data_IF_936989960214
#
_entry.id   IF_936989960214
#
_cell.length_a   1.000
_cell.length_b   1.000
_cell.length_c   1.000
_cell.angle_alpha   90.00
_cell.angle_beta   90.00
_cell.angle_gamma   90.00
#
_symmetry.space_group_name_H-M   'P 1'
#
loop_
_entity.id
_entity.type
_entity.pdbx_description
1 polymer ?
#
# COMPACT_ATOMS: atom_id res chain seq x y z
N UNK A 1 -34.20 -17.23 40.96
CA UNK A 1 -32.90 -17.91 40.58
C UNK A 1 -32.09 -16.71 39.77
N UNK A 2 -31.27 -15.76 40.59
CA UNK A 2 -30.45 -14.97 39.37
C UNK A 2 -28.90 -15.92 38.91
N UNK A 3 -29.36 -16.42 37.56
CA UNK A 3 -28.88 -15.42 36.80
C UNK A 3 -27.13 -14.85 36.66
N UNK A 4 -26.68 -16.01 36.98
CA UNK A 4 -25.29 -15.44 37.52
C UNK A 4 -24.62 -15.20 36.29
N UNK A 5 -24.33 -13.22 35.76
CA UNK A 5 -23.45 -12.81 34.83
C UNK A 5 -21.77 -13.48 34.63
N UNK A 6 -21.24 -14.84 34.42
CA UNK A 6 -20.23 -14.66 34.01
C UNK A 6 -19.35 -13.69 33.30
N UNK A 7 -18.14 -12.64 34.50
CA UNK A 7 -17.37 -12.04 33.71
C UNK A 7 -16.54 -12.80 32.94
N UNK A 8 -16.39 -11.45 31.45
CA UNK A 8 -16.34 -12.14 30.49
C UNK A 8 -14.17 -12.07 30.48
N UNK A 9 -14.20 -12.96 30.05
CA UNK A 9 -12.33 -13.77 30.07
C UNK A 9 -11.40 -12.33 29.59
N UNK A 10 -10.95 -11.54 30.03
CA UNK A 10 -9.75 -10.47 29.31
C UNK A 10 -9.39 -11.90 28.44
N UNK A 11 -8.62 -11.34 27.05
CA UNK A 11 -7.64 -12.11 26.39
C UNK A 11 -6.46 -11.01 25.86
N UNK A 12 -5.30 -11.58 25.97
CA UNK A 12 -4.25 -10.60 25.38
C UNK A 12 -3.44 -10.90 24.37
N UNK A 13 -2.79 -10.27 23.81
CA UNK A 13 -1.88 -10.64 22.00
C UNK A 13 -0.58 -10.65 22.71
N UNK A 14 -0.25 -11.76 21.29
CA UNK A 14 1.31 -12.06 21.35
C UNK A 14 2.65 -10.60 21.80
N UNK A 15 1.65 -9.64 21.00
CA UNK A 15 2.56 -8.27 21.17
C UNK A 15 3.05 -7.69 21.96
N UNK A 16 1.32 -7.54 23.15
CA UNK A 16 1.69 -7.05 24.85
C UNK A 16 1.93 -7.87 25.86
N UNK A 17 2.15 -9.47 25.25
CA UNK A 17 2.94 -10.23 26.24
C UNK A 17 4.19 -10.02 26.05
N UNK A 18 5.13 -9.73 24.92
CA UNK A 18 6.42 -9.77 24.60
C UNK A 18 7.03 -8.34 25.01
N UNK A 19 6.03 -7.21 25.30
CA UNK A 19 5.93 -5.78 25.88
C UNK A 19 6.20 -5.93 27.40
N UNK A 20 5.38 -6.56 28.08
CA UNK A 20 5.39 -7.16 29.07
C UNK A 20 6.83 -7.52 29.20
N UNK A 21 7.25 -8.54 28.73
CA UNK A 21 8.04 -9.26 28.78
C UNK A 21 9.40 -8.40 28.85
N UNK A 22 9.78 -7.67 28.13
CA UNK A 22 10.90 -6.36 27.86
C UNK A 22 10.74 -5.42 28.94
N UNK A 23 9.77 -4.74 29.87
CA UNK A 23 9.65 -4.46 30.42
C UNK A 23 10.03 -5.05 31.29
N UNK A 24 9.84 -6.02 32.10
CA UNK A 24 10.05 -7.00 33.19
C UNK A 24 11.72 -7.24 32.74
N UNK A 25 12.26 -7.55 31.64
CA UNK A 25 13.83 -7.51 31.46
C UNK A 25 14.48 -6.18 31.94
N UNK A 26 13.83 -5.14 31.36
CA UNK A 26 14.83 -3.75 31.88
C UNK A 26 14.14 -3.74 33.13
N UNK A 27 13.78 -4.33 34.33
CA UNK A 27 14.48 -4.82 35.56
C UNK A 27 12.89 -3.94 36.09
N UNK A 28 12.01 -3.65 35.41
CA UNK A 28 10.47 -3.03 36.34
C UNK A 28 9.87 -4.03 36.71
N UNK A 29 9.44 -4.42 38.19
CA UNK A 29 8.70 -5.65 39.21
C UNK A 29 7.54 -5.78 38.72
N UNK A 30 7.21 -6.55 38.99
CA UNK A 30 5.60 -7.35 38.40
C UNK A 30 4.30 -6.33 38.85
N UNK A 31 4.55 -5.70 39.49
CA UNK A 31 3.23 -4.37 40.29
C UNK A 31 3.14 -3.24 40.00
N UNK A 32 4.41 -3.02 39.04
CA UNK A 32 4.93 -1.53 38.46
C UNK A 32 4.36 -1.84 37.31
N UNK A 33 4.43 -2.84 36.50
CA UNK A 33 4.13 -2.82 35.11
C UNK A 33 2.47 -3.44 35.25
N UNK A 34 1.81 -3.84 35.99
CA UNK A 34 1.04 -4.43 36.23
C UNK A 34 0.04 -3.06 36.47
N UNK A 35 0.58 -2.01 36.87
CA UNK A 35 0.13 -0.55 37.39
C UNK A 35 0.38 -0.04 35.69
N UNK A 36 1.26 -0.04 35.11
CA UNK A 36 1.32 0.67 33.55
C UNK A 36 0.40 0.06 32.52
N UNK A 37 0.08 -1.07 32.88
CA UNK A 37 -0.56 -1.62 31.73
C UNK A 37 -2.13 -2.25 32.39
N UNK A 38 -2.74 -1.98 33.44
CA UNK A 38 -3.59 -2.50 33.90
C UNK A 38 -3.98 -4.07 33.79
N UNK A 39 -2.57 -4.74 33.78
CA UNK A 39 -2.69 -5.92 33.61
C UNK A 39 -2.82 -6.82 35.02
N UNK A 40 -3.73 -7.79 35.06
CA UNK A 40 -3.52 -8.27 36.86
C UNK A 40 -2.21 -9.20 36.76
N UNK A 41 -1.72 -8.94 37.95
CA UNK A 41 -0.20 -9.72 38.60
C UNK A 41 -0.09 -11.07 38.24
N UNK A 42 -1.04 -11.57 38.67
CA UNK A 42 -1.32 -13.07 38.32
C UNK A 42 -1.07 -13.81 36.92
N UNK A 43 -1.79 -12.47 35.99
CA UNK A 43 -1.33 -12.89 34.23
C UNK A 43 0.41 -12.50 33.78
N UNK A 44 0.66 -11.36 34.57
CA UNK A 44 2.03 -11.30 34.24
C UNK A 44 2.81 -12.19 34.66
N UNK A 45 2.90 -13.03 35.57
CA UNK A 45 3.86 -14.20 36.43
C UNK A 45 3.46 -15.16 35.22
N UNK A 46 2.47 -15.55 34.77
CA UNK A 46 1.88 -16.36 33.86
C UNK A 46 2.65 -16.35 32.62
N UNK A 47 3.18 -15.13 31.90
CA UNK A 47 3.57 -14.47 31.05
C UNK A 47 4.91 -14.99 31.16
N UNK A 48 5.59 -14.08 32.25
CA UNK A 48 7.26 -14.55 32.49
C UNK A 48 7.60 -15.70 32.50
N UNK A 49 6.69 -17.15 33.01
CA UNK A 49 7.22 -18.21 32.96
C UNK A 49 6.96 -18.79 31.83
N UNK A 50 5.83 -18.20 30.93
CA UNK A 50 5.95 -18.82 29.37
C UNK A 50 6.90 -18.12 28.28
N UNK A 51 8.10 -17.08 29.23
CA UNK A 51 9.11 -16.01 28.41
C UNK A 51 9.59 -16.57 27.05
N UNK A 52 9.82 -17.84 27.18
CA UNK A 52 10.29 -18.78 25.89
C UNK A 52 9.50 -18.75 24.96
N UNK A 53 8.38 -19.40 24.40
CA UNK A 53 7.62 -19.74 23.73
C UNK A 53 6.83 -18.31 23.52
N UNK A 54 6.27 -17.44 24.06
CA UNK A 54 6.59 -16.23 23.65
C UNK A 54 7.16 -15.04 22.96
N UNK A 55 8.26 -15.10 23.17
CA UNK A 55 9.91 -14.44 22.63
C UNK A 55 9.96 -15.08 21.19
N UNK A 56 9.90 -16.54 20.99
CA UNK A 56 10.10 -17.37 19.71
C UNK A 56 9.08 -17.39 19.19
N UNK A 57 7.83 -16.69 19.46
CA UNK A 57 6.63 -16.75 18.19
C UNK A 57 6.73 -15.79 17.37
N UNK A 58 7.34 -16.59 15.95
CA UNK A 58 7.06 -15.71 14.89
C UNK A 58 5.41 -15.43 13.94
N UNK A 59 4.68 -16.26 14.71
CA UNK A 59 3.20 -16.25 14.06
C UNK A 59 2.67 -14.85 14.17
N UNK A 60 1.36 -15.00 13.35
CA UNK A 60 0.20 -13.36 14.13
C UNK A 60 0.09 -13.31 15.29
N UNK A 61 0.82 -12.27 15.77
CA UNK A 61 0.71 -11.39 16.78
C UNK A 61 -0.96 -10.80 16.96
N UNK A 62 -1.68 -10.44 16.44
CA UNK A 62 -3.16 -10.14 16.58
C UNK A 62 -4.19 -11.44 16.95
N UNK A 63 -5.08 -10.81 17.91
CA UNK A 63 -5.86 -11.31 19.13
C UNK A 63 -6.65 -13.27 18.31
N UNK A 64 -6.82 -13.90 18.89
CA UNK A 64 -7.52 -15.12 18.76
C UNK A 64 -9.23 -15.71 19.05
N UNK A 65 -10.23 -15.47 18.41
CA UNK A 65 -11.33 -15.83 18.43
C UNK A 65 -12.33 -16.39 16.74
N UNK A 66 -12.18 -17.22 16.99
CA UNK A 66 -13.15 -17.80 15.28
C UNK A 66 -14.12 -18.77 15.55
N UNK A 67 -15.01 -18.04 15.45
CA UNK A 67 -16.26 -18.86 15.13
C UNK A 67 -16.80 -19.10 13.92
N UNK A 68 -17.55 -20.72 12.96
CA UNK A 68 -17.00 -20.53 11.68
C UNK A 68 -18.07 -20.14 11.16
N UNK A 69 -17.65 -19.50 10.24
CA UNK A 69 -18.40 -18.34 9.19
C UNK A 69 -18.73 -19.28 7.96
N UNK A 70 -19.66 -19.25 6.69
CA UNK A 70 -20.21 -20.19 6.10
C UNK A 70 -19.43 -20.20 4.53
N UNK A 71 -19.49 -21.37 3.47
CA UNK A 71 -18.64 -21.20 2.36
C UNK A 71 -18.81 -20.21 1.73
N UNK A 72 -17.44 -19.36 0.78
CA UNK A 72 -18.07 -18.49 0.17
C UNK A 72 -18.20 -19.09 -1.32
N UNK A 73 -19.08 -18.01 -1.79
CA UNK A 73 -19.80 -18.67 -3.01
C UNK A 73 -18.74 -18.37 -4.28
N UNK A 74 -18.62 -19.55 -5.28
CA UNK A 74 -17.35 -18.91 -6.78
C UNK A 74 -18.27 -18.53 -7.27
N UNK A 75 -17.74 -17.27 -8.14
CA UNK A 75 -18.74 -16.39 -9.08
C UNK A 75 -17.79 -17.15 -10.44
N UNK A 76 -18.33 -17.79 -11.76
CA UNK A 76 -17.83 -17.99 -13.17
C UNK A 76 -16.89 -16.81 -13.18
N UNK A 77 -16.04 -16.73 -14.24
CA UNK A 77 -15.12 -15.36 -14.72
C UNK A 77 -16.76 -15.52 -16.45
N UNK A 78 -16.95 -13.75 -15.96
CA UNK A 78 -17.57 -13.28 -16.88
C UNK A 78 -17.33 -13.23 -18.81
N UNK A 79 -17.84 -14.03 -19.28
CA UNK A 79 -17.82 -14.35 -20.43
C UNK A 79 -17.46 -12.72 -21.58
N UNK A 80 -16.72 -12.11 -21.71
CA UNK A 80 -17.03 -11.32 -22.51
C UNK A 80 -15.08 -10.03 -22.63
N UNK A 81 -14.22 -11.34 -21.49
CA UNK A 81 -12.67 -10.17 -21.76
C UNK A 81 -12.07 -10.40 -22.62
N UNK A 82 -12.14 -10.78 -24.22
CA UNK A 82 -10.67 -11.14 -25.14
C UNK A 82 -9.93 -10.75 -25.07
N UNK A 83 -9.01 -11.75 -24.10
CA UNK A 83 -7.27 -11.25 -23.80
C UNK A 83 -6.76 -11.69 -24.93
N UNK A 84 -5.92 -10.28 -25.06
CA UNK A 84 -5.03 -10.73 -26.25
C UNK A 84 -3.80 -12.08 -26.02
N UNK A 85 -3.45 -12.64 -27.28
CA UNK A 85 -1.95 -13.80 -26.12
C UNK A 85 -0.91 -12.82 -26.22
N UNK A 86 -0.35 -13.37 -25.57
CA UNK A 86 0.70 -12.92 -24.81
C UNK A 86 1.82 -12.62 -26.08
N UNK A 87 2.23 -13.47 -26.93
CA UNK A 87 2.78 -13.13 -28.07
C UNK A 87 2.28 -11.83 -29.11
N UNK A 88 1.14 -11.32 -28.97
CA UNK A 88 0.59 -10.08 -29.90
C UNK A 88 0.90 -8.93 -28.63
N UNK A 89 1.03 -8.90 -27.47
CA UNK A 89 1.32 -8.32 -26.53
C UNK A 89 2.58 -8.20 -26.60
N UNK A 90 3.33 -9.28 -26.48
CA UNK A 90 4.83 -8.80 -26.68
C UNK A 90 5.61 -7.95 -28.10
N UNK A 91 4.89 -8.34 -29.44
CA UNK A 91 4.57 -7.44 -30.36
C UNK A 91 4.58 -5.89 -30.49
N UNK A 92 3.58 -5.82 -29.95
CA UNK A 92 3.37 -4.11 -28.99
C UNK A 92 4.34 -3.70 -28.35
N UNK A 93 4.74 -4.23 -27.22
CA UNK A 93 5.62 -3.83 -26.42
C UNK A 93 6.83 -3.69 -27.41
N UNK A 94 7.45 -4.44 -28.22
CA UNK A 94 8.66 -4.17 -28.88
C UNK A 94 8.68 -3.20 -29.64
N UNK A 95 7.43 -3.18 -30.64
CA UNK A 95 7.29 -2.31 -31.18
C UNK A 95 7.18 -0.65 -30.45
N UNK A 96 6.10 -0.55 -29.42
CA UNK A 96 6.31 0.82 -28.77
C UNK A 96 7.68 0.96 -28.02
N UNK A 97 8.70 0.19 -27.38
CA UNK A 97 10.21 0.52 -27.16
C UNK A 97 11.01 1.17 -28.36
N UNK A 98 10.83 0.71 -29.81
CA UNK A 98 11.42 0.84 -30.74
C UNK A 98 11.26 2.57 -30.95
N UNK A 99 9.88 2.55 -30.93
CA UNK A 99 9.34 4.41 -31.29
C UNK A 99 9.83 5.10 -30.28
N UNK A 100 9.62 4.43 -29.18
CA UNK A 100 10.04 5.46 -27.58
C UNK A 100 11.53 5.87 -27.82
N UNK A 101 12.52 4.58 -28.08
CA UNK A 101 14.18 5.11 -27.84
C UNK A 101 14.19 5.65 -29.20
N UNK A 102 13.58 6.14 -30.30
CA UNK A 102 13.64 6.68 -31.48
C UNK A 102 13.46 7.51 -31.02
N UNK A 103 12.22 8.60 -30.22
CA UNK A 103 11.49 9.77 -30.23
C UNK A 103 12.52 10.47 -28.91
N UNK A 104 12.94 9.52 -28.20
CA UNK A 104 13.49 9.88 -26.79
C UNK A 104 15.20 9.87 -26.10
N UNK A 105 15.33 9.74 -27.32
CA UNK A 105 16.73 9.12 -28.12
C UNK A 105 17.42 10.46 -26.69
N UNK A 106 17.37 11.45 -26.95
CA UNK A 106 17.59 12.71 -26.43
C UNK A 106 17.90 12.83 -24.88
N UNK A 107 16.78 11.65 -24.06
CA UNK A 107 16.41 11.89 -22.76
C UNK A 107 17.52 10.63 -21.98
N UNK A 108 18.46 11.02 -20.92
CA UNK A 108 19.06 10.11 -20.50
C UNK A 108 17.81 9.69 -18.82
N UNK A 109 18.07 8.68 -18.57
CA UNK A 109 17.38 7.92 -17.49
C UNK A 109 17.18 8.58 -16.27
N UNK A 110 17.44 9.85 -16.14
CA UNK A 110 17.37 10.61 -15.03
C UNK A 110 16.05 11.45 -14.85
N UNK A 111 15.72 12.03 -16.87
CA UNK A 111 14.82 12.56 -17.28
C UNK A 111 13.46 12.02 -17.74
N UNK A 112 13.61 10.22 -17.56
CA UNK A 112 12.32 9.68 -17.90
C UNK A 112 11.33 8.91 -16.48
N UNK A 113 10.53 9.64 -16.25
CA UNK A 113 9.25 8.98 -15.72
C UNK A 113 8.33 8.11 -16.15
N UNK A 114 8.07 7.06 -15.10
CA UNK A 114 7.06 6.02 -15.16
C UNK A 114 5.73 6.59 -13.72
N UNK A 115 4.66 6.85 -14.45
CA UNK A 115 3.08 7.30 -13.19
C UNK A 115 2.59 6.23 -13.47
N UNK A 116 1.53 5.83 -12.10
CA UNK A 116 0.54 5.03 -12.12
C UNK A 116 0.03 4.73 -10.79
N UNK A 117 -1.31 4.41 -10.89
CA UNK A 117 -1.94 4.41 -9.67
C UNK A 117 -2.12 3.23 -8.80
N UNK A 118 -2.40 2.90 -7.70
CA UNK A 118 -2.60 1.63 -6.71
C UNK A 118 -3.61 1.82 -5.54
N UNK A 119 -4.81 0.78 -6.12
CA UNK A 119 -5.58 0.89 -4.98
C UNK A 119 -5.17 0.17 -4.05
N UNK A 120 -4.48 0.45 -2.49
CA UNK A 120 -4.54 -0.47 -1.30
C UNK A 120 -5.49 -0.38 -0.11
N UNK A 121 -6.04 -0.92 0.58
CA UNK A 121 -7.13 -1.44 1.79
C UNK A 121 -5.92 -1.58 3.28
N UNK A 122 -6.54 -1.37 3.80
CA UNK A 122 -6.61 -1.05 5.35
C UNK A 122 -5.86 -2.33 5.95
N UNK A 123 -7.05 -3.64 5.92
CA UNK A 123 -6.65 -4.89 6.07
C UNK A 123 -5.86 -5.41 4.45
N UNK A 124 -4.80 -6.29 4.67
CA UNK A 124 -3.88 -6.18 3.80
C UNK A 124 -3.50 -7.72 4.36
N UNK A 125 -4.17 -8.83 4.20
CA UNK A 125 -4.07 -10.25 4.70
C UNK A 125 -3.32 -11.30 3.54
N UNK A 126 -2.16 -11.83 3.82
CA UNK A 126 -1.65 -12.28 2.70
C UNK A 126 -2.66 -13.65 2.24
N UNK A 127 -2.03 -13.74 0.57
CA UNK A 127 -2.73 -15.22 0.23
C UNK A 127 -3.09 -15.96 0.22
N UNK A 128 -1.96 -16.20 1.10
CA UNK A 128 -1.70 -17.93 1.23
C UNK A 128 -1.14 -17.72 3.35
N UNK A 129 -2.42 -18.77 4.34
CA UNK A 129 -1.99 -19.03 5.47
C UNK A 129 -2.11 -20.79 5.57
N UNK A 130 -0.90 -20.96 6.53
CA UNK A 130 -1.02 -22.38 7.16
C UNK A 130 -1.92 -22.17 7.98
N UNK A 131 -2.37 -23.39 7.50
CA UNK A 131 -3.85 -24.13 8.91
C UNK A 131 -3.35 -25.78 9.33
N UNK A 132 -3.87 -25.85 10.12
CA UNK A 132 -3.31 -27.05 11.16
C UNK A 132 -4.26 -28.04 9.88
N UNK A 133 -3.98 -29.75 10.04
CA UNK A 133 -4.41 -30.55 8.97
C UNK A 133 -5.84 -30.54 9.77
N UNK A 134 -6.69 -30.31 8.89
CA UNK A 134 -8.22 -30.75 9.44
C UNK A 134 -8.96 -29.33 10.24
N UNK A 135 -8.29 -28.46 10.17
CA UNK A 135 -8.91 -27.18 10.34
C UNK A 135 -9.47 -26.23 9.46
N UNK A 136 -9.76 -25.35 9.65
CA UNK A 136 -10.49 -24.00 9.22
C UNK A 136 -9.18 -23.39 8.25
N UNK A 137 -9.28 -23.05 6.81
CA UNK A 137 -7.91 -21.85 6.38
C UNK A 137 -8.78 -20.29 6.41
N UNK A 138 -9.74 -20.16 7.02
CA UNK A 138 -10.65 -18.51 6.68
C UNK A 138 -9.67 -17.74 8.11
N UNK A 139 -9.74 -16.11 7.39
CA UNK A 139 -8.94 -15.48 8.26
C UNK A 139 -10.85 -14.71 8.49
N UNK A 140 -10.38 -15.23 10.13
CA UNK A 140 -11.72 -14.39 10.66
C UNK A 140 -12.33 -12.89 10.78
N UNK A 141 -11.24 -11.87 10.53
CA UNK A 141 -11.28 -10.49 10.67
C UNK A 141 -10.44 -10.07 9.70
N UNK A 142 -11.18 -9.73 8.42
CA UNK A 142 -10.75 -8.71 7.69
C UNK A 142 -12.67 -7.64 7.52
N UNK A 143 -12.20 -6.60 7.59
CA UNK A 143 -13.95 -5.44 7.68
C UNK A 143 -14.02 -6.66 6.24
N UNK A 144 -15.41 -6.68 6.01
CA UNK A 144 -16.15 -6.73 4.93
C UNK A 144 -15.59 -5.81 3.95
N UNK A 145 -16.15 -4.18 4.73
CA UNK A 145 -15.67 -3.09 3.69
C UNK A 145 -14.46 -2.27 4.17
N UNK A 146 -13.39 -2.89 4.38
CA UNK A 146 -12.13 -2.29 4.91
C UNK A 146 -11.60 -1.06 4.23
N UNK A 147 -10.71 0.14 4.98
CA UNK A 147 -11.16 1.58 4.09
C UNK A 147 -10.13 1.40 3.47
N UNK A 148 -10.36 1.55 1.79
CA UNK A 148 -9.95 1.98 0.28
C UNK A 148 -8.50 3.39 0.28
N UNK A 149 -7.62 3.09 0.19
CA UNK A 149 -6.67 4.31 -0.19
C UNK A 149 -6.03 3.89 -1.74
N UNK A 150 -5.61 5.22 -2.46
CA UNK A 150 -4.91 5.05 -4.08
C UNK A 150 -4.10 5.90 -3.21
N UNK A 151 -2.69 5.16 -4.02
CA UNK A 151 -1.47 5.77 -3.71
C UNK A 151 -0.58 5.73 -5.48
N UNK A 152 -0.42 6.90 -5.72
CA UNK A 152 0.36 6.86 -7.25
C UNK A 152 1.44 7.16 -6.97
N UNK A 153 2.35 6.38 -7.75
CA UNK A 153 3.75 6.34 -7.77
C UNK A 153 4.73 6.97 -8.59
N UNK A 154 5.42 6.99 -8.38
CA UNK A 154 6.46 7.55 -9.51
C UNK A 154 8.07 7.35 -9.32
N UNK A 155 8.29 7.19 -10.19
CA UNK A 155 9.97 6.60 -10.80
C UNK A 155 10.63 7.30 -11.46
N UNK A 156 11.88 7.24 -11.76
CA UNK A 156 12.62 7.71 -12.57
C UNK A 156 13.70 6.30 -12.98
N UNK A 157 14.05 6.26 -14.70
CA UNK A 157 14.57 5.23 -15.33
C UNK A 157 15.80 4.65 -14.55
N UNK A 158 16.37 5.70 -13.92
CA UNK A 158 17.73 5.88 -12.87
C UNK A 158 17.37 4.99 -11.71
N UNK A 159 16.36 5.02 -11.34
CA UNK A 159 16.39 3.62 -10.26
C UNK A 159 15.31 4.79 -9.04
N UNK A 160 15.52 6.07 -9.13
CA UNK A 160 14.83 7.13 -8.27
C UNK A 160 13.51 6.92 -7.98
N UNK A 161 13.70 7.36 -6.69
CA UNK A 161 11.24 7.22 -6.04
C UNK A 161 11.42 9.12 -6.29
N UNK A 162 10.08 9.23 -6.49
CA UNK A 162 9.25 10.15 -6.21
C UNK A 162 8.60 10.45 -4.63
N UNK A 163 7.92 11.15 -4.25
CA UNK A 163 7.10 11.55 -3.18
C UNK A 163 5.99 10.44 -3.57
N UNK A 164 5.25 9.78 -2.67
CA UNK A 164 3.93 8.92 -3.11
C UNK A 164 2.85 10.26 -2.51
N UNK A 165 1.38 10.38 -4.02
CA UNK A 165 0.36 10.92 -3.85
C UNK A 165 -0.43 10.29 -3.01
N UNK A 166 -0.91 10.49 -2.09
CA UNK A 166 -2.29 9.83 -1.36
C UNK A 166 -3.44 10.36 -1.58
N UNK A 167 -4.14 9.59 -2.52
CA UNK A 167 -5.78 9.63 -3.00
C UNK A 167 -6.65 9.24 -1.47
N UNK A 168 -7.38 9.91 -0.53
CA UNK A 168 -7.89 9.40 0.09
C UNK A 168 -9.33 10.15 -0.33
N UNK A 169 -10.36 8.62 0.61
CA UNK A 169 -11.93 8.99 0.49
C UNK A 169 -12.76 9.93 1.39
N UNK A 170 -13.14 10.94 0.75
CA UNK A 170 -13.52 11.81 2.06
C UNK A 170 -14.31 12.90 0.94
N UNK A 171 -14.86 13.93 1.71
CA UNK A 171 -15.42 15.01 0.93
C UNK A 171 -14.48 15.91 0.65
N UNK A 172 -14.10 16.70 0.00
CA UNK A 172 -13.05 17.80 -0.57
C UNK A 172 -13.48 18.87 0.57
N UNK A 173 -12.61 19.54 0.82
CA UNK A 173 -12.71 20.53 1.89
C UNK A 173 -12.96 19.95 3.71
N UNK A 174 -13.28 18.48 3.37
CA UNK A 174 -14.04 18.30 4.61
C UNK A 174 -12.79 18.26 5.81
N UNK A 175 -13.63 17.57 7.20
CA UNK A 175 -12.84 17.32 8.32
C UNK A 175 -11.45 16.56 8.01
N UNK A 176 -11.11 15.78 6.83
CA UNK A 176 -9.90 14.91 6.92
C UNK A 176 -9.19 15.93 5.82
N UNK A 177 -9.15 16.87 5.04
CA UNK A 177 -8.48 17.97 4.79
C UNK A 177 -7.91 19.05 5.51
N UNK A 178 -9.02 19.72 6.37
CA UNK A 178 -8.96 20.34 7.56
C UNK A 178 -8.23 19.96 8.57
N UNK A 179 -8.73 19.08 9.34
CA UNK A 179 -7.71 18.79 10.52
C UNK A 179 -6.52 17.40 10.24
N UNK A 180 -6.80 16.05 9.70
CA UNK A 180 -6.41 15.16 9.62
C UNK A 180 -4.57 15.27 8.76
N UNK A 181 -4.60 15.57 7.34
CA UNK A 181 -3.66 16.39 6.96
C UNK A 181 -2.29 16.48 7.45
N UNK A 182 -2.43 17.44 8.28
CA UNK A 182 -1.59 18.36 9.28
C UNK A 182 -0.56 17.25 10.15
N UNK A 183 -1.50 15.64 10.54
CA UNK A 183 -0.60 14.84 11.06
C UNK A 183 -0.34 14.05 10.25
N UNK A 184 -0.26 14.11 8.92
CA UNK A 184 0.19 12.68 8.21
C UNK A 184 1.80 13.20 7.97
N UNK A 185 2.39 12.24 7.62
CA UNK A 185 4.07 12.15 7.42
C UNK A 185 4.53 13.35 6.44
N UNK A 186 4.82 14.71 6.71
CA UNK A 186 5.42 15.34 5.39
C UNK A 186 6.62 14.76 4.67
N UNK A 187 6.78 15.54 3.24
CA UNK A 187 7.21 14.72 2.20
C UNK A 187 6.52 14.40 1.34
N UNK A 188 5.50 13.99 1.42
CA UNK A 188 3.98 13.32 0.50
C UNK A 188 3.41 14.19 0.06
N UNK A 189 2.08 14.00 -0.53
CA UNK A 189 0.98 14.73 -1.69
C UNK A 189 0.20 13.88 -0.71
N UNK A 190 -1.10 14.92 -0.69
CA UNK A 190 -2.35 14.20 0.08
C UNK A 190 -3.41 14.85 -0.67
N UNK A 191 -4.49 14.27 -1.48
CA UNK A 191 -5.71 14.55 -1.86
C UNK A 191 -6.99 13.84 -1.33
N UNK A 192 -8.07 14.66 -0.85
CA UNK A 192 -9.24 14.16 -0.37
C UNK A 192 -10.24 14.19 -1.47
N UNK A 193 -10.87 12.64 -2.06
CA UNK A 193 -11.81 12.66 -2.75
C UNK A 193 -13.18 11.93 -2.39
N UNK A 194 -14.25 12.01 -3.03
CA UNK A 194 -15.16 11.42 -2.56
C UNK A 194 -15.38 10.12 -2.65
N UNK A 195 -14.34 9.32 -3.95
CA UNK A 195 -14.46 8.40 -4.52
C UNK A 195 -13.00 7.80 -4.25
N UNK A 196 -11.93 8.50 -3.79
CA UNK A 196 -10.56 7.96 -3.71
C UNK A 196 -10.10 7.23 -4.79
N UNK A 197 -10.71 7.89 -6.37
CA UNK A 197 -10.00 7.72 -7.74
C UNK A 197 -9.59 8.50 -8.18
N UNK A 198 -8.65 8.93 -9.27
CA UNK A 198 -7.52 10.24 -9.79
C UNK A 198 -8.83 10.75 -11.04
N UNK A 199 -9.05 12.00 -10.88
CA UNK A 199 -10.12 12.33 -11.88
C UNK A 199 -9.18 14.08 -12.17
N UNK A 200 -9.38 14.78 -13.49
CA UNK A 200 -8.74 16.02 -14.01
C UNK A 200 -8.30 16.07 -12.53
N UNK A 201 -9.28 16.73 -11.88
CA UNK A 201 -8.80 17.74 -10.62
C UNK A 201 -7.68 17.14 -9.66
N UNK A 202 -8.00 15.92 -9.47
CA UNK A 202 -6.52 15.51 -8.82
C UNK A 202 -5.08 15.20 -10.05
N UNK A 203 -5.92 15.15 -10.68
CA UNK A 203 -4.20 14.94 -12.10
C UNK A 203 -3.55 16.05 -12.29
N UNK A 204 -4.14 17.46 -12.03
CA UNK A 204 -3.81 18.86 -12.10
C UNK A 204 -2.62 19.33 -11.08
N UNK A 205 -3.87 19.12 -9.74
CA UNK A 205 -2.90 19.02 -8.56
C UNK A 205 -1.98 18.21 -8.83
N UNK A 206 -1.92 17.41 -8.72
CA UNK A 206 -0.31 16.18 -8.87
C UNK A 206 0.57 16.83 -9.77
N UNK A 207 0.57 17.27 -11.04
CA UNK A 207 0.86 17.67 -11.75
C UNK A 207 1.71 18.92 -11.87
N UNK A 208 0.92 19.89 -10.76
CA UNK A 208 1.75 20.93 -10.60
C UNK A 208 2.17 21.14 -8.85
N UNK A 209 2.30 20.20 -7.83
CA UNK A 209 2.41 19.83 -6.66
C UNK A 209 3.61 18.96 -6.65
N UNK A 210 3.39 18.01 -7.44
CA UNK A 210 4.61 16.97 -7.10
C UNK A 210 5.11 17.30 -8.37
N UNK A 211 4.78 16.80 -9.84
CA UNK A 211 5.72 16.86 -10.77
C UNK A 211 6.56 18.64 -11.23
N UNK A 212 5.66 19.26 -10.95
CA UNK A 212 6.21 20.74 -11.39
C UNK A 212 7.70 20.72 -10.30
N UNK A 213 7.50 20.41 -9.04
CA UNK A 213 8.22 20.06 -7.90
C UNK A 213 9.92 19.75 -8.38
N UNK A 214 9.98 18.70 -8.55
CA UNK A 214 10.39 17.46 -9.01
C UNK A 214 11.02 16.88 -10.15
N UNK A 215 10.75 17.49 -11.18
CA UNK A 215 11.38 17.70 -12.25
C UNK A 215 12.00 18.49 -12.83
N UNK A 216 12.98 18.04 -13.82
CA UNK A 216 13.50 19.39 -14.54
C UNK A 216 13.12 19.33 -16.03
N UNK A 217 12.96 20.88 -16.19
CA UNK A 217 12.21 21.04 -17.72
C UNK A 217 13.10 20.11 -18.60
N UNK A 218 12.24 20.04 -19.45
CA UNK A 218 13.37 18.53 -20.38
C UNK A 218 13.04 17.49 -19.37
N UNK A 219 11.89 16.60 -19.31
CA UNK A 219 11.84 15.35 -18.84
C UNK A 219 10.22 14.62 -19.68
N UNK A 220 10.66 13.10 -19.87
CA UNK A 220 9.21 12.56 -20.17
C UNK A 220 8.93 11.74 -19.21
N UNK A 221 7.39 11.67 -19.46
CA UNK A 221 6.49 11.38 -18.26
C UNK A 221 6.00 10.29 -18.88
N UNK A 222 6.20 8.45 -18.73
CA UNK A 222 5.37 7.33 -19.13
C UNK A 222 4.01 7.09 -18.54
N UNK A 223 3.05 7.19 -18.74
CA UNK A 223 1.68 6.45 -18.23
C UNK A 223 0.89 5.78 -19.29
N UNK A 224 -0.59 5.53 -18.47
CA UNK A 224 -1.41 4.93 -19.13
C UNK A 224 -2.31 6.11 -19.85
N UNK A 225 -3.72 5.94 -20.65
CA UNK A 225 -3.73 6.38 -21.53
C UNK A 225 -4.85 7.08 -20.73
N UNK A 226 -5.48 6.78 -19.93
CA UNK A 226 -6.66 6.86 -18.71
C UNK A 226 -6.87 8.60 -19.36
N UNK A 227 -8.38 8.49 -19.66
CA UNK A 227 -8.82 10.09 -19.90
C UNK A 227 -8.54 11.24 -19.20
N UNK A 228 -8.31 10.85 -17.94
CA UNK A 228 -7.76 12.16 -16.93
C UNK A 228 -6.10 12.60 -17.27
N UNK A 229 -5.34 11.84 -17.81
CA UNK A 229 -4.29 11.91 -18.05
C UNK A 229 -4.01 12.27 -19.49
N UNK A 230 -4.76 12.35 -20.37
CA UNK A 230 -4.30 12.51 -22.15
C UNK A 230 -5.96 13.38 -22.38
N UNK A 231 -5.85 14.58 -21.66
CA UNK A 231 -7.15 15.58 -22.49
C UNK A 231 -6.16 16.65 -22.51
N UNK A 232 -6.60 17.41 -23.33
CA UNK A 232 -6.10 19.03 -23.49
C UNK A 232 -6.37 20.26 -22.41
N UNK A 233 -6.36 19.65 -21.20
CA UNK A 233 -6.01 20.30 -20.03
C UNK A 233 -4.63 19.81 -19.49
N UNK A 234 -4.63 18.84 -19.54
CA UNK A 234 -3.20 17.89 -19.05
C UNK A 234 -2.23 18.09 -19.96
N UNK A 235 -2.20 18.37 -21.78
CA UNK A 235 -1.29 18.55 -22.47
C UNK A 235 -1.21 20.05 -22.06
N UNK A 236 -1.67 20.45 -22.15
CA UNK A 236 -1.55 22.05 -21.78
C UNK A 236 -0.54 22.61 -20.67
N UNK A 237 -1.20 22.10 -19.26
CA UNK A 237 -0.41 21.84 -18.16
C UNK A 237 1.26 21.49 -18.39
N UNK A 238 1.17 20.01 -18.94
CA UNK A 238 2.37 19.48 -18.99
C UNK A 238 3.44 20.59 -20.03
N UNK A 239 2.96 20.88 -21.01
CA UNK A 239 3.78 21.44 -22.11
C UNK A 239 3.79 22.77 -21.93
N UNK A 240 2.56 23.66 -21.45
CA UNK A 240 3.06 24.96 -21.01
C UNK A 240 3.68 25.79 -20.16
N UNK A 241 3.02 25.09 -19.09
CA UNK A 241 3.88 25.47 -17.60
C UNK A 241 4.66 24.73 -17.11
N UNK A 242 4.84 23.46 -17.24
CA UNK A 242 6.47 22.36 -16.94
C UNK A 242 7.40 22.21 -17.74
N UNK A 243 7.12 22.25 -19.23
CA UNK A 243 8.12 21.93 -20.10
C UNK A 243 8.23 20.51 -20.34
N UNK A 244 7.37 19.33 -20.00
CA UNK A 244 7.80 18.04 -19.98
C UNK A 244 6.99 17.51 -21.41
N UNK A 245 6.68 16.18 -21.67
CA UNK A 245 6.70 15.75 -22.34
C UNK A 245 5.57 14.34 -21.87
N UNK A 246 4.52 13.94 -22.26
CA UNK A 246 3.76 12.87 -22.03
C UNK A 246 3.65 12.06 -23.15
N UNK A 247 4.22 10.82 -22.61
CA UNK A 247 4.14 9.48 -23.68
C UNK A 247 3.08 8.31 -23.17
N UNK A 248 1.78 8.65 -23.61
CA UNK A 248 0.84 7.31 -23.60
C UNK A 248 0.96 5.80 -24.18
N UNK A 249 0.97 5.05 -22.91
CA UNK A 249 1.41 3.65 -22.92
C UNK A 249 0.06 3.26 -24.07
N UNK A 250 0.00 2.01 -25.28
CA UNK A 250 -0.36 1.53 -26.15
C UNK A 250 -2.02 1.47 -25.62
N UNK A 251 -2.87 1.31 -25.56
CA UNK A 251 -4.24 0.79 -24.80
C UNK A 251 -3.97 -0.90 -24.53
N UNK A 252 -4.27 -1.07 -23.99
CA UNK A 252 -4.61 -2.53 -23.02
C UNK A 252 -3.39 -3.47 -23.05
N UNK A 253 -1.79 -2.59 -22.85
CA UNK A 253 -0.95 -3.07 -23.10
C UNK A 253 0.05 -2.61 -21.73
N UNK A 254 -0.83 -1.91 -20.90
CA UNK A 254 -0.15 -1.69 -19.61
C UNK A 254 0.71 -2.77 -18.64
N UNK A 255 0.43 -3.94 -18.86
CA UNK A 255 0.53 -5.12 -17.90
C UNK A 255 2.33 -5.14 -18.61
N UNK A 256 2.53 -5.10 -19.76
CA UNK A 256 3.80 -5.46 -20.45
C UNK A 256 4.97 -3.99 -20.87
N UNK A 257 4.14 -2.75 -20.67
CA UNK A 257 5.11 -2.02 -21.49
C UNK A 257 4.73 -0.86 -20.57
N UNK A 258 3.85 -0.61 -19.04
CA UNK A 258 3.98 0.12 -17.76
C UNK A 258 4.99 -0.59 -16.76
N UNK A 259 6.39 -0.02 -16.82
CA UNK A 259 7.41 -0.15 -15.74
C UNK A 259 7.01 -0.40 -13.94
N UNK A 260 6.34 0.01 -13.80
CA UNK A 260 5.34 0.39 -12.63
C UNK A 260 4.74 -1.31 -12.48
N UNK A 261 3.59 -1.27 -13.39
CA UNK A 261 3.17 -2.39 -13.46
C UNK A 261 4.28 -4.00 -13.47
N UNK A 262 5.00 -3.69 -14.66
CA UNK A 262 5.81 -4.86 -14.63
C UNK A 262 6.92 -5.38 -13.90
N UNK A 263 7.08 -4.69 -12.94
CA UNK A 263 8.33 -5.04 -11.95
C UNK A 263 8.01 -4.17 -10.57
N UNK A 264 7.28 -3.14 -10.26
CA UNK A 264 7.49 -2.41 -9.02
C UNK A 264 6.28 -2.80 -8.15
N UNK A 265 5.09 -2.54 -8.71
CA UNK A 265 3.38 -2.87 -8.31
C UNK A 265 3.29 -3.87 -7.53
N UNK A 266 3.69 -5.50 -8.35
CA UNK A 266 3.71 -6.05 -7.26
C UNK A 266 4.80 -6.40 -6.05
N UNK A 267 5.96 -6.16 -5.85
CA UNK A 267 6.45 -6.12 -4.88
C UNK A 267 6.01 -4.89 -3.97
N UNK A 268 5.97 -3.70 -4.31
CA UNK A 268 5.23 -2.76 -3.82
C UNK A 268 3.74 -3.66 -2.52
N UNK A 269 3.32 -3.88 -3.55
CA UNK A 269 1.57 -4.83 -2.68
C UNK A 269 2.01 -5.69 -1.55
N UNK A 270 3.42 -6.65 -2.34
CA UNK A 270 3.93 -7.48 -0.87
C UNK A 270 4.47 -6.93 0.47
N UNK A 271 5.14 -6.13 -0.28
CA UNK A 271 5.95 -5.58 1.36
C UNK A 271 4.81 -4.75 2.48
N UNK A 272 3.95 -4.06 1.16
CA UNK A 272 2.32 -3.67 1.96
C UNK A 272 1.95 -4.65 3.12
N UNK A 273 1.45 -6.09 2.16
CA UNK A 273 1.40 -6.91 3.10
C UNK A 273 2.43 -7.19 4.36
N UNK A 274 3.03 -7.63 4.19
CA UNK A 274 4.36 -7.77 5.18
C UNK A 274 4.50 -6.25 6.17
N UNK A 275 4.29 -5.46 5.92
CA UNK A 275 3.97 -4.56 6.77
C UNK A 275 2.96 -4.50 7.82
N UNK A 276 2.02 -4.85 7.29
CA UNK A 276 0.38 -4.80 7.81
C UNK A 276 0.72 -6.14 8.89
N UNK A 277 1.47 -7.40 8.25
CA UNK A 277 1.41 -8.22 9.83
C UNK A 277 2.29 -7.81 10.83
N UNK A 278 3.42 -7.36 10.68
CA UNK A 278 4.17 -6.86 11.39
C UNK A 278 3.47 -5.27 12.41
N UNK A 279 3.05 -4.63 11.98
CA UNK A 279 2.88 -3.32 12.35
C UNK A 279 1.80 -4.18 13.76
N UNK A 280 1.92 -2.92 14.73
CA UNK A 280 1.53 -2.92 16.06
C UNK A 280 0.61 -2.71 15.74
N UNK A 281 -0.76 -3.11 16.98
CA UNK A 281 -2.23 -2.45 17.47
C UNK A 281 -1.66 -0.88 17.50
N UNK A 282 -2.91 0.11 17.10
CA UNK A 282 -3.10 1.32 17.76
C UNK A 282 -4.10 0.88 19.08
N UNK A 283 -3.28 0.76 20.02
CA UNK A 283 -4.16 1.21 21.50
C UNK A 283 -4.85 2.28 21.74
N UNK A 284 -6.57 2.40 21.39
CA UNK A 284 -6.88 3.22 22.29
C UNK A 284 -7.60 3.63 23.44
N UNK A 285 -6.49 4.56 23.79
CA UNK A 285 -6.43 4.96 25.39
C UNK A 285 -7.66 5.00 26.18
N UNK A 286 -9.22 5.01 25.69
CA UNK A 286 -9.97 5.33 26.50
C UNK A 286 -10.94 4.34 25.94
N UNK A 287 -11.54 3.38 25.83
CA UNK A 287 -12.71 2.47 25.57
C UNK A 287 -12.80 1.27 25.53
N UNK A 288 -13.85 0.40 26.41
CA UNK A 288 -14.56 -0.98 26.77
C UNK A 288 -13.95 -1.92 24.96
N UNK A 289 -13.68 -2.99 25.88
CA UNK A 289 -12.92 -4.30 25.22
C UNK A 289 -13.11 -4.67 23.52
N UNK A 290 -13.96 -3.65 23.07
CA UNK A 290 -13.83 -3.67 21.40
C UNK A 290 -13.89 -2.81 20.79
N UNK A 291 -13.71 -1.52 21.06
CA UNK A 291 -12.65 -0.40 20.09
C UNK A 291 -12.00 -0.83 18.85
N UNK A 292 -12.47 -0.71 17.99
CA UNK A 292 -11.78 -0.64 16.27
C UNK A 292 -10.88 0.31 16.31
N UNK A 293 -9.80 0.68 15.77
CA UNK A 293 -8.99 1.77 15.58
C UNK A 293 -9.94 2.98 14.75
N UNK A 294 -9.60 4.00 15.09
CA UNK A 294 -10.69 4.77 14.62
C UNK A 294 -10.62 5.21 13.13
N UNK A 295 -11.06 5.91 12.30
CA UNK A 295 -11.13 5.91 10.81
C UNK A 295 -10.00 6.95 10.40
N UNK A 296 -9.57 8.15 11.12
CA UNK A 296 -8.21 8.27 11.42
C UNK A 296 -7.18 7.91 11.69
N UNK A 297 -6.88 7.46 12.49
CA UNK A 297 -5.84 6.36 12.75
C UNK A 297 -5.69 4.85 12.05
N UNK A 298 -6.49 4.40 11.50
CA UNK A 298 -6.38 3.87 10.19
C UNK A 298 -5.86 4.50 8.77
N UNK A 299 -6.69 5.02 8.52
CA UNK A 299 -5.73 6.53 7.56
C UNK A 299 -4.43 6.57 8.00
N UNK A 300 -3.80 7.15 9.06
CA UNK A 300 -2.26 7.39 9.34
C UNK A 300 -1.44 5.96 9.28
N UNK A 301 -1.87 5.00 10.20
CA UNK A 301 -1.25 3.77 9.35
C UNK A 301 -1.26 3.26 8.20
N UNK A 302 -2.29 2.94 7.26
CA UNK A 302 -2.24 3.02 5.50
C UNK A 302 -1.16 3.94 5.46
N UNK A 303 -0.98 5.01 5.69
CA UNK A 303 0.22 6.03 5.30
C UNK A 303 1.21 5.69 5.41
N UNK A 304 1.58 5.64 6.69
CA UNK A 304 2.98 4.97 7.15
C UNK A 304 3.26 3.55 6.93
N UNK A 305 2.40 2.76 6.29
CA UNK A 305 2.56 1.72 6.03
C UNK A 305 3.33 1.79 4.59
N UNK A 306 2.20 2.02 3.67
CA UNK A 306 2.69 2.71 2.12
C UNK A 306 3.98 3.27 2.15
N UNK A 307 4.76 4.08 2.99
CA UNK A 307 5.45 4.56 3.06
C UNK A 307 7.14 3.81 3.29
N UNK A 308 6.82 2.97 4.40
CA UNK A 308 7.66 1.96 4.80
C UNK A 308 7.73 0.96 3.67
N UNK A 309 6.63 0.37 2.95
CA UNK A 309 6.51 -0.51 1.66
C UNK A 309 7.42 0.30 0.23
N UNK A 310 7.42 1.62 0.35
CA UNK A 310 8.18 1.99 -1.08
C UNK A 310 9.54 2.37 -0.29
N UNK A 311 9.70 2.38 0.71
CA UNK A 311 11.10 2.52 1.64
C UNK A 311 12.19 1.41 0.90
N UNK A 312 11.07 0.11 0.60
CA UNK A 312 11.66 -1.40 0.34
C UNK A 312 11.83 -1.43 -1.30
N UNK A 313 11.12 -1.03 -1.69
CA UNK A 313 11.67 -0.78 -3.34
C UNK A 313 12.85 -0.21 -4.00
N UNK A 314 13.59 -0.88 -4.61
CA UNK A 314 14.79 -0.71 -4.53
C UNK A 314 15.61 -0.46 -5.73
N UNK A 315 16.13 0.74 -5.52
CA UNK A 315 16.80 1.12 -7.22
C UNK A 315 16.43 0.31 -8.44
N UNK A 316 17.53 -0.66 -7.81
CA UNK A 316 17.72 -1.81 -8.72
C UNK A 316 16.20 -2.42 -9.57
N UNK A 317 15.44 -2.76 -8.74
CA UNK A 317 14.30 -3.48 -9.49
C UNK A 317 13.43 -2.62 -10.65
N UNK A 318 13.38 -1.08 -10.22
CA UNK A 318 12.98 0.26 -10.82
C UNK A 318 13.28 0.11 -12.19
N UNK A 319 15.00 0.00 -12.04
CA UNK A 319 15.71 0.03 -13.39
C UNK A 319 15.63 -1.27 -14.27
N UNK A 320 15.56 -2.45 -13.36
CA UNK A 320 14.78 -3.52 -14.42
C UNK A 320 13.74 -3.81 -14.84
N UNK A 321 12.79 -2.94 -13.92
CA UNK A 321 11.18 -2.82 -14.73
C UNK A 321 11.20 -1.93 -15.96
N UNK A 322 12.01 -0.83 -16.04
CA UNK A 322 12.20 -0.19 -17.35
C UNK A 322 12.55 -0.82 -18.11
N UNK A 323 13.96 -1.63 -18.14
CA UNK A 323 14.72 -2.67 -19.13
C UNK A 323 13.49 -3.57 -19.57
N UNK A 324 12.56 -4.15 -18.93
CA UNK A 324 10.96 -5.18 -19.05
C UNK A 324 10.81 -4.74 -20.27
N UNK A 325 10.05 -3.28 -20.00
CA UNK A 325 8.95 -2.32 -19.94
C UNK A 325 8.99 -2.36 -21.58
N UNK A 326 10.82 -1.39 -21.68
CA UNK A 326 11.24 -0.58 -22.71
C UNK A 326 12.52 -1.21 -23.27
N UNK A 327 12.26 -2.52 -23.69
CA UNK A 327 13.87 -3.31 -24.16
C UNK A 327 14.46 -2.54 -25.43
N UNK A 328 15.90 -2.14 -24.98
CA UNK A 328 16.37 -1.82 -26.18
C UNK A 328 16.55 -2.59 -27.52
N UNK A 329 16.38 -2.14 -28.46
CA UNK A 329 16.71 -2.87 -29.67
C UNK A 329 17.59 -3.57 -29.84
N UNK A 330 17.89 -4.82 -30.09
CA UNK A 330 19.08 -5.54 -30.46
C UNK A 330 19.37 -4.85 -31.86
N UNK A 331 20.22 -4.20 -31.96
CA UNK A 331 20.37 -4.27 -33.46
C UNK A 331 21.51 -5.63 -34.07
N UNK A 332 20.67 -6.58 -34.71
CA UNK A 332 21.25 -7.22 -35.11
C UNK A 332 22.15 -7.16 -36.64
N UNK A 333 22.74 -6.57 -36.66
CA UNK A 333 24.03 -6.57 -37.50
C UNK A 333 24.29 -8.04 -38.42
#
# INVERSE_FOLDING_TARGET
MQEARRTPKRSYTVATKQEVLGLVEAGLVDYKVSELLGIPRRTIRTWIDQKWDILVYEGNKKRKKIVPGGRPETFPDPDGLNKQSQAALVEVRDKFAEEFHREYRGFGPEAIYNVDETGFHYDMPPKYIWSARGGDAKISTGEKHSLRMTAVLTVRANGDKLPILFVIRGAPGGRIETSELRLFPRGHVYAVQQKAWMDNTVWNYYLRTLLANNLSAHSVVLLDNFASHVNDDSYRIVHEELGILLCPIPPNATSICQPLDVGVMAPFKRYLCDAWLTEEMIDVEDGDDFDTPTAGQKRLAMVKRAIVAWDRVSPVDIRRSFEKALPVPTNTE
#
